data_IF_996331398293
#
_entry.id   IF_996331398293
#
_cell.length_a   1.000
_cell.length_b   1.000
_cell.length_c   1.000
_cell.angle_alpha   90.00
_cell.angle_beta   90.00
_cell.angle_gamma   90.00
#
_symmetry.space_group_name_H-M   'P 1'
#
loop_
_entity.id
_entity.type
_entity.pdbx_description
1 polymer ?
#
# COMPACT_ATOMS: atom_id res chain seq x y z
N UNK A 1 0.51 0.79 -7.46
CA UNK A 1 1.17 1.29 -5.73
C UNK A 1 2.23 0.60 -5.98
N UNK A 2 3.17 1.28 -4.79
CA UNK A 2 4.55 0.62 -4.95
C UNK A 2 4.89 0.60 -3.48
N UNK A 3 6.39 0.08 -3.57
CA UNK A 3 6.98 0.51 -1.85
C UNK A 3 7.02 1.71 -0.97
N UNK A 4 6.98 3.01 -1.96
CA UNK A 4 6.15 4.17 -0.87
C UNK A 4 4.69 4.34 -0.34
N UNK A 5 4.04 3.22 -1.13
CA UNK A 5 2.50 3.75 -0.52
C UNK A 5 2.54 3.02 1.05
N UNK A 6 2.05 3.44 1.63
CA UNK A 6 2.08 2.90 3.28
C UNK A 6 0.73 3.62 3.95
N UNK A 7 0.45 3.31 4.95
CA UNK A 7 -0.67 3.68 6.15
C UNK A 7 -1.76 3.89 5.64
N UNK A 8 -2.80 5.23 5.22
CA UNK A 8 -3.61 5.46 4.66
C UNK A 8 -3.90 5.21 3.57
N UNK A 9 -2.70 5.16 2.38
CA UNK A 9 -2.66 4.70 1.10
C UNK A 9 -3.18 3.48 1.40
N UNK A 10 -2.52 2.47 1.96
CA UNK A 10 -2.83 0.81 1.56
C UNK A 10 -4.26 0.55 2.33
N UNK A 11 -4.46 1.65 3.32
CA UNK A 11 -6.43 1.10 3.78
C UNK A 11 -7.16 1.47 2.89
N UNK A 12 -6.82 2.94 1.91
CA UNK A 12 -7.63 2.95 0.78
C UNK A 12 -7.82 2.09 -0.12
N UNK A 13 -6.35 1.61 -0.26
CA UNK A 13 -6.35 0.39 -1.69
C UNK A 13 -7.34 -0.30 -1.27
N UNK A 14 -6.60 -0.89 0.05
CA UNK A 14 -7.62 -2.24 0.65
C UNK A 14 -9.13 -1.81 0.26
N UNK A 15 -9.54 -0.71 0.62
CA UNK A 15 -11.37 -0.22 0.51
C UNK A 15 -11.70 -0.56 -1.20
N UNK A 16 -10.55 0.24 -2.05
CA UNK A 16 -10.72 -0.09 -3.41
C UNK A 16 -11.20 -1.44 -4.39
N UNK A 17 -10.37 -2.41 -3.17
CA UNK A 17 -9.97 -3.86 -3.80
C UNK A 17 -11.27 -4.38 -2.70
N UNK A 18 -12.24 -3.76 -2.22
CA UNK A 18 -13.72 -4.26 -2.20
C UNK A 18 -14.78 -4.32 -2.75
N UNK A 19 -14.09 -3.82 -4.18
CA UNK A 19 -15.48 -2.86 -5.09
C UNK A 19 -15.22 -4.10 -6.16
N UNK A 20 -16.26 -4.67 -6.47
CA UNK A 20 -16.33 -5.76 -7.64
C UNK A 20 -15.46 -5.12 -8.58
N UNK A 21 -14.77 -6.05 -9.38
CA UNK A 21 -13.60 -5.62 -10.96
C UNK A 21 -12.54 -4.39 -10.12
N UNK A 22 -12.72 -4.18 -9.52
CA UNK A 22 -10.87 -3.11 -9.01
C UNK A 22 -10.13 -4.27 -9.08
N UNK A 23 -9.06 -3.57 -9.98
CA UNK A 23 -7.88 -4.43 -10.13
C UNK A 23 -6.18 -3.94 -9.65
N UNK A 24 -5.47 -3.93 -8.87
CA UNK A 24 -4.83 -3.37 -7.97
C UNK A 24 -3.07 -3.85 -9.04
N UNK A 25 -2.48 -3.10 -9.18
CA UNK A 25 -1.53 -2.83 -10.24
C UNK A 25 0.14 -2.03 -9.92
N UNK A 26 0.92 -2.95 -9.59
CA UNK A 26 2.30 -2.41 -9.16
C UNK A 26 3.02 -3.16 -8.76
N UNK A 27 3.97 -2.64 -7.45
CA UNK A 27 4.81 -3.73 -6.75
C UNK A 27 4.10 -3.24 -5.35
N UNK A 28 4.69 -4.37 -4.28
CA UNK A 28 4.38 -4.51 -3.06
C UNK A 28 4.40 -3.54 -2.05
N UNK A 29 3.89 -2.92 -1.42
CA UNK A 29 3.40 -1.92 -0.65
C UNK A 29 4.47 -2.06 0.52
N UNK A 30 4.49 -0.84 1.41
CA UNK A 30 5.36 -0.74 2.94
C UNK A 30 5.03 -1.81 3.49
N UNK A 31 3.89 -2.25 4.00
CA UNK A 31 3.00 -3.03 4.41
C UNK A 31 3.66 -2.43 6.04
N UNK A 32 2.80 -0.77 6.28
CA UNK A 32 2.91 -0.39 7.31
C UNK A 32 1.56 0.75 8.17
N UNK A 33 0.61 -0.26 7.67
CA UNK A 33 -0.98 0.05 7.97
C UNK A 33 -1.05 -0.50 9.13
N UNK A 34 -1.89 0.59 9.91
CA UNK A 34 -2.12 0.00 11.25
C UNK A 34 -2.17 1.95 12.38
N UNK A 35 -3.31 1.66 12.87
CA UNK A 35 -3.27 3.08 13.06
C UNK A 35 -2.30 3.52 14.55
N UNK A 36 -1.98 4.85 14.75
CA UNK A 36 -0.72 4.86 15.86
C UNK A 36 -1.85 5.63 17.32
N UNK A 37 -1.09 5.22 18.38
CA UNK A 37 -1.18 5.65 19.34
C UNK A 37 0.02 6.34 19.82
N UNK A 38 0.00 7.48 20.30
CA UNK A 38 1.03 8.46 21.07
C UNK A 38 0.76 8.25 22.79
N UNK A 39 1.79 7.90 23.26
CA UNK A 39 2.28 7.33 24.81
C UNK A 39 2.64 8.95 25.29
N UNK A 40 2.15 9.33 26.34
CA UNK A 40 3.49 10.02 27.17
C UNK A 40 3.98 10.09 28.05
N UNK A 41 5.18 10.10 28.00
CA UNK A 41 6.43 9.59 29.70
C UNK A 41 6.00 10.90 29.89
N UNK A 42 6.65 11.04 31.32
CA UNK A 42 7.65 11.97 31.98
C UNK A 42 8.79 12.77 31.34
N UNK A 43 8.79 14.01 31.93
CA UNK A 43 9.72 14.80 31.05
C UNK A 43 9.16 15.15 29.51
N UNK A 44 8.09 15.64 29.51
CA UNK A 44 7.72 16.10 27.99
C UNK A 44 7.93 15.22 26.84
N UNK A 45 8.35 13.79 27.27
CA UNK A 45 8.59 12.47 26.43
C UNK A 45 7.31 11.76 25.28
N UNK A 46 7.55 11.56 24.67
CA UNK A 46 6.51 10.89 23.52
C UNK A 46 6.77 9.97 23.22
N UNK A 47 5.99 8.62 22.41
CA UNK A 47 6.63 7.73 21.41
C UNK A 47 5.45 7.63 20.96
N UNK A 48 5.42 6.95 19.64
CA UNK A 48 4.41 6.43 19.19
C UNK A 48 4.41 4.74 18.54
N UNK A 49 3.43 4.05 18.43
CA UNK A 49 3.26 2.84 18.02
C UNK A 49 2.33 2.63 17.17
N UNK A 50 2.24 1.75 16.73
CA UNK A 50 0.86 0.95 15.81
C UNK A 50 0.28 0.49 17.38
N UNK A 51 -1.21 0.29 17.62
CA UNK A 51 -1.62 -0.59 18.62
C UNK A 51 -2.69 -0.95 17.84
N UNK A 52 -3.81 -0.81 16.62
CA UNK A 52 -4.86 -1.13 16.26
C UNK A 52 -4.23 -1.88 14.68
N UNK A 53 -4.57 -2.88 14.66
CA UNK A 53 -4.25 -3.57 13.73
C UNK A 53 -5.51 -4.03 12.47
N UNK A 54 -4.75 -3.82 11.50
CA UNK A 54 -5.71 -3.54 10.27
C UNK A 54 -5.67 -4.59 9.11
N UNK A 55 -6.68 -5.43 8.94
CA UNK A 55 -7.24 -6.95 8.54
C UNK A 55 -7.43 -6.85 7.45
N UNK A 56 -7.54 -7.85 6.09
CA UNK A 56 -8.42 -7.97 5.12
C UNK A 56 -9.54 -8.66 5.97
N UNK A 57 -11.00 -8.78 5.12
CA UNK A 57 -12.66 -9.53 6.15
C UNK A 57 -11.98 -11.31 6.23
N UNK A 58 -11.24 -11.37 5.67
CA UNK A 58 -10.78 -12.78 5.86
C UNK A 58 -10.06 -13.35 6.78
N UNK A 59 -9.45 -11.96 7.85
CA UNK A 59 -8.27 -12.07 8.34
C UNK A 59 -6.96 -12.09 8.40
N UNK A 60 -6.69 -12.09 6.61
CA UNK A 60 -5.41 -11.58 6.29
C UNK A 60 -4.62 -10.62 6.81
N UNK A 61 -3.58 -10.51 7.49
CA UNK A 61 -2.89 -9.48 7.89
C UNK A 61 -2.26 -8.09 6.75
N UNK A 62 -2.49 -7.33 6.64
CA UNK A 62 -1.75 -6.04 5.94
C UNK A 62 -0.23 -5.55 6.74
N UNK A 63 -0.24 -5.54 8.12
CA UNK A 63 1.11 -5.11 8.68
C UNK A 63 1.92 -6.01 8.34
N UNK A 64 3.58 -5.86 8.33
CA UNK A 64 4.78 -6.25 7.39
C UNK A 64 4.40 -7.23 5.88
N UNK A 65 3.41 -7.01 5.79
CA UNK A 65 2.64 -7.70 4.45
C UNK A 65 3.04 -6.92 3.01
N UNK A 66 2.34 -5.51 3.09
CA UNK A 66 1.79 -4.92 2.21
C UNK A 66 0.31 -5.49 2.02
N UNK A 67 -0.47 -4.55 0.75
CA UNK A 67 -1.24 -4.83 0.36
C UNK A 67 -1.30 -6.01 -0.92
N UNK A 68 -2.38 -6.76 -0.73
CA UNK A 68 -2.41 -7.92 -2.01
C UNK A 68 -2.24 -6.81 -3.33
N UNK A 69 -1.75 -7.42 -4.23
CA UNK A 69 -1.46 -7.00 -5.97
C UNK A 69 -2.13 -8.48 -6.97
N UNK A 70 -2.87 -7.99 -7.80
CA UNK A 70 -2.93 -8.62 -8.89
C UNK A 70 -2.18 -8.63 -10.06
N UNK A 71 -1.82 -7.27 -10.38
CA UNK A 71 -0.63 -7.65 -11.49
C UNK A 71 0.65 -6.73 -10.85
N UNK A 72 1.61 -7.59 -10.90
CA UNK A 72 3.36 -7.00 -10.19
C UNK A 72 3.84 -6.36 -11.50
N UNK A 73 3.91 -5.58 -11.61
CA UNK A 73 4.84 -4.64 -12.71
C UNK A 73 5.70 -3.48 -11.75
N UNK A 74 6.82 -3.49 -12.05
CA UNK A 74 8.02 -2.62 -11.78
C UNK A 74 8.59 -1.93 -13.09
N UNK A 75 8.69 -0.83 -12.61
CA UNK A 75 9.50 0.20 -13.49
C UNK A 75 10.78 -0.32 -13.92
N UNK A 76 11.43 -0.51 -15.45
CA UNK A 76 12.61 -1.20 -15.61
C UNK A 76 13.63 0.60 -15.50
N UNK A 77 14.85 0.39 -15.62
CA UNK A 77 15.77 1.50 -15.56
C UNK A 77 15.73 2.14 -16.82
N UNK A 78 15.46 1.50 -17.87
CA UNK A 78 15.41 2.46 -19.04
C UNK A 78 13.85 3.14 -19.49
N UNK A 79 12.44 2.51 -18.66
CA UNK A 79 11.64 3.27 -18.89
C UNK A 79 11.82 4.59 -17.76
N UNK A 80 12.17 4.42 -16.20
CA UNK A 80 12.29 5.32 -15.75
C UNK A 80 13.47 6.40 -16.40
N UNK A 81 14.30 6.35 -17.11
CA UNK A 81 15.56 7.36 -18.05
C UNK A 81 14.80 7.97 -18.77
N UNK A 82 13.66 7.12 -19.74
CA UNK A 82 13.08 7.69 -20.91
C UNK A 82 11.64 8.41 -20.61
N UNK A 83 11.55 8.64 -19.28
CA UNK A 83 10.46 9.25 -18.63
C UNK A 83 9.30 8.55 -18.54
N UNK A 84 8.78 7.13 -18.68
CA UNK A 84 7.92 6.45 -19.02
C UNK A 84 7.71 5.95 -17.66
N UNK A 85 6.01 5.72 -17.55
CA UNK A 85 5.02 5.26 -16.42
C UNK A 85 4.83 3.92 -17.12
N UNK A 86 5.51 2.73 -16.65
CA UNK A 86 5.17 1.73 -16.89
C UNK A 86 4.37 0.70 -16.13
N UNK A 87 3.89 1.09 -14.93
CA UNK A 87 3.05 0.64 -13.95
C UNK A 87 1.63 1.32 -14.81
N UNK A 88 1.45 2.61 -14.96
CA UNK A 88 0.24 3.03 -15.49
C UNK A 88 0.30 2.94 -17.09
N UNK A 89 0.92 2.62 -17.83
CA UNK A 89 0.88 2.27 -18.64
C UNK A 89 0.56 0.60 -18.73
N UNK A 90 0.49 -0.04 -18.30
CA UNK A 90 0.12 -1.78 -17.94
C UNK A 90 -1.35 -1.46 -17.64
N UNK A 91 -1.54 -0.85 -16.18
CA UNK A 91 -2.71 -0.40 -15.58
C UNK A 91 -3.51 0.07 -17.24
N UNK A 92 -3.20 0.80 -17.72
CA UNK A 92 -4.48 1.43 -18.62
C UNK A 92 -4.56 0.26 -19.98
N UNK A 93 -3.78 -0.56 -19.94
CA UNK A 93 -3.82 -1.76 -21.08
C UNK A 93 -4.66 -2.86 -20.84
N UNK A 94 -5.36 -2.97 -19.37
CA UNK A 94 -6.30 -3.31 -18.71
C UNK A 94 -7.73 -3.11 -18.93
N UNK A 95 -7.94 -1.85 -19.22
CA UNK A 95 -9.17 -0.98 -19.31
C UNK A 95 -9.46 -1.25 -21.14
N UNK A 96 -10.66 -1.70 -21.15
CA UNK A 96 -11.20 -1.71 -22.17
C UNK A 96 -11.73 -0.39 -23.08
#
# INVERSE_FOLDING_TARGET
MNESTQSAAEFVTMHLQSIPGAITVGSQTAGADGDIVKVMMPGDLSFYFSSIKVLYPDGTDTQRVGVRIDYEVKPTIEGVKNGRDEVLEYALSLVD
#
